data_IF_373716284291
#
_entry.id   IF_373716284291
#
_cell.length_a   1.000
_cell.length_b   1.000
_cell.length_c   1.000
_cell.angle_alpha   90.00
_cell.angle_beta   90.00
_cell.angle_gamma   90.00
#
_symmetry.space_group_name_H-M   'P 1'
#
loop_
_entity.id
_entity.type
_entity.pdbx_description
1 polymer ?
#
# COMPACT_ATOMS: atom_id res chain seq x y z
N UNK A 1 -21.83 -27.12 -16.16
CA UNK A 1 -20.21 -27.62 -16.49
C UNK A 1 -19.82 -28.48 -15.08
N UNK A 2 -18.86 -29.46 -15.28
CA UNK A 2 -18.01 -29.44 -14.79
C UNK A 2 -16.61 -29.86 -15.23
N UNK A 3 -15.54 -29.32 -14.44
CA UNK A 3 -14.20 -29.11 -14.72
C UNK A 3 -13.56 -29.72 -12.93
N UNK A 4 -12.33 -30.52 -13.78
CA UNK A 4 -11.84 -31.17 -12.69
C UNK A 4 -10.71 -30.08 -12.01
N UNK A 5 -10.15 -28.91 -13.04
CA UNK A 5 -9.08 -28.06 -12.43
C UNK A 5 -9.53 -26.92 -13.33
N UNK A 6 -9.41 -25.30 -12.65
CA UNK A 6 -9.50 -24.30 -13.54
C UNK A 6 -8.32 -23.62 -12.49
N UNK A 7 -7.76 -22.82 -13.78
CA UNK A 7 -6.41 -21.81 -12.94
C UNK A 7 -6.27 -20.56 -14.15
N UNK A 8 -5.84 -19.91 -12.91
CA UNK A 8 -5.24 -18.09 -13.33
C UNK A 8 -4.35 -17.72 -13.22
N UNK A 9 -3.15 -18.66 -13.59
CA UNK A 9 -1.63 -18.57 -13.26
C UNK A 9 -1.04 -17.97 -14.48
N UNK A 10 -1.45 -17.59 -15.78
CA UNK A 10 -1.02 -16.84 -16.85
C UNK A 10 -1.62 -15.59 -17.27
N UNK A 11 -0.59 -14.29 -16.83
CA UNK A 11 -0.64 -13.20 -17.07
C UNK A 11 0.37 -12.79 -17.89
N UNK A 12 -0.56 -11.74 -18.84
CA UNK A 12 0.18 -11.02 -20.10
C UNK A 12 -0.42 -9.77 -20.51
N UNK A 13 0.06 -9.38 -20.89
CA UNK A 13 0.45 -7.53 -21.68
C UNK A 13 1.74 -6.91 -21.51
N UNK A 14 1.17 -5.48 -21.61
CA UNK A 14 1.99 -4.43 -21.85
C UNK A 14 3.16 -4.65 -20.47
N UNK A 15 1.89 -4.58 -19.76
CA UNK A 15 3.06 -3.83 -18.09
C UNK A 15 3.46 -5.48 -17.29
N UNK A 16 3.91 -6.98 -18.10
CA UNK A 16 4.50 -7.65 -17.45
C UNK A 16 5.33 -8.11 -18.64
N UNK A 17 5.40 -8.09 -20.14
CA UNK A 17 5.97 -8.45 -20.99
C UNK A 17 6.78 -7.14 -21.70
N UNK A 18 8.05 -7.39 -21.35
CA UNK A 18 9.20 -6.90 -22.12
C UNK A 18 8.84 -6.79 -23.74
N UNK A 19 8.64 -5.22 -24.25
CA UNK A 19 8.18 -5.28 -25.78
C UNK A 19 7.40 -5.67 -26.79
N UNK A 20 6.04 -6.26 -25.76
CA UNK A 20 4.79 -6.52 -26.10
C UNK A 20 4.00 -4.97 -26.68
N UNK A 21 3.53 -4.85 -27.96
CA UNK A 21 2.71 -4.11 -28.44
C UNK A 21 1.73 -4.43 -28.01
N UNK A 22 0.88 -4.05 -26.95
CA UNK A 22 -0.65 -4.23 -26.90
C UNK A 22 -0.90 -2.64 -27.25
N UNK A 23 -2.37 -3.13 -27.95
CA UNK A 23 -3.11 -2.36 -28.75
C UNK A 23 -3.45 -0.99 -27.70
N UNK A 24 -3.29 -0.33 -28.11
CA UNK A 24 -3.22 1.08 -27.71
C UNK A 24 -3.94 1.07 -26.30
N UNK A 25 -5.08 0.31 -26.00
CA UNK A 25 -5.79 0.66 -24.45
C UNK A 25 -5.78 -0.55 -23.46
N UNK A 26 -4.81 -1.37 -24.08
CA UNK A 26 -4.40 -2.68 -23.16
C UNK A 26 -3.50 -2.74 -22.01
N UNK A 27 -3.21 -2.88 -20.91
CA UNK A 27 -2.12 -2.63 -19.91
C UNK A 27 -1.91 -4.28 -19.32
N UNK A 28 -2.80 -4.94 -19.21
CA UNK A 28 -2.60 -6.87 -18.50
C UNK A 28 -3.57 -7.16 -18.21
N UNK A 29 -3.28 -8.34 -18.81
CA UNK A 29 -4.83 -9.30 -18.71
C UNK A 29 -3.97 -10.68 -18.04
N UNK A 30 -5.28 -11.30 -17.69
CA UNK A 30 -5.22 -12.84 -17.28
C UNK A 30 -6.15 -14.24 -17.91
N UNK A 31 -5.43 -15.22 -18.10
CA UNK A 31 -6.69 -15.97 -18.35
C UNK A 31 -7.08 -17.01 -17.85
N UNK A 32 -8.57 -16.96 -17.68
CA UNK A 32 -9.09 -18.46 -16.51
C UNK A 32 -9.29 -19.66 -17.86
N UNK A 33 -8.55 -21.04 -17.33
CA UNK A 33 -8.17 -21.71 -17.82
C UNK A 33 -8.52 -22.68 -17.19
N UNK A 34 -9.29 -23.54 -17.73
CA UNK A 34 -10.13 -25.37 -17.32
C UNK A 34 -9.45 -26.46 -18.30
N UNK A 35 -9.61 -27.57 -16.98
CA UNK A 35 -9.68 -28.73 -17.70
C UNK A 35 -10.61 -29.78 -17.42
N UNK A 36 -11.32 -30.67 -18.42
CA UNK A 36 -12.24 -31.61 -18.17
C UNK A 36 -11.70 -32.73 -17.14
N UNK A 37 -10.40 -33.17 -17.14
CA UNK A 37 -10.17 -34.46 -16.73
C UNK A 37 -8.62 -34.11 -15.79
N UNK A 38 -8.01 -34.71 -15.35
CA UNK A 38 -6.93 -34.82 -14.62
C UNK A 38 -6.10 -35.20 -15.27
N UNK A 39 -5.85 -35.48 -16.32
CA UNK A 39 -4.97 -35.88 -17.23
C UNK A 39 -4.12 -34.60 -17.74
N UNK A 40 -2.49 -34.72 -17.43
CA UNK A 40 -1.42 -33.83 -17.41
C UNK A 40 -1.49 -33.64 -19.08
N UNK A 41 -1.73 -34.22 -19.76
CA UNK A 41 -1.45 -34.02 -21.10
C UNK A 41 -2.67 -33.65 -22.34
N UNK A 42 -3.63 -33.27 -21.33
CA UNK A 42 -4.99 -32.22 -21.65
C UNK A 42 -4.70 -31.44 -22.14
N UNK A 43 -5.05 -30.28 -23.55
CA UNK A 43 -4.65 -28.89 -23.45
C UNK A 43 -5.78 -28.08 -22.40
N UNK A 44 -5.51 -27.58 -21.65
CA UNK A 44 -7.23 -26.51 -21.04
C UNK A 44 -7.36 -25.67 -21.90
N UNK A 45 -8.95 -25.04 -21.94
CA UNK A 45 -10.07 -24.17 -22.67
C UNK A 45 -9.73 -23.13 -21.97
N UNK A 46 -9.66 -21.93 -22.50
CA UNK A 46 -9.86 -20.84 -21.97
C UNK A 46 -11.35 -20.50 -21.96
N UNK A 47 -11.76 -20.02 -20.78
CA UNK A 47 -13.00 -19.86 -20.30
C UNK A 47 -13.23 -18.33 -20.59
N UNK A 48 -12.29 -17.63 -19.98
CA UNK A 48 -12.63 -16.67 -20.19
C UNK A 48 -10.73 -15.40 -19.84
N UNK A 49 -11.04 -14.27 -20.54
CA UNK A 49 -9.89 -13.23 -19.90
C UNK A 49 -10.10 -12.38 -19.34
N UNK A 50 -9.77 -11.66 -18.04
CA UNK A 50 -9.89 -10.61 -17.87
C UNK A 50 -8.81 -9.52 -17.70
N UNK A 51 -9.28 -8.46 -18.55
CA UNK A 51 -8.40 -7.55 -18.84
C UNK A 51 -8.28 -6.30 -18.30
N UNK A 52 -7.30 -5.96 -18.47
CA UNK A 52 -7.14 -4.08 -17.12
C UNK A 52 -6.50 -3.41 -18.67
N UNK A 53 -7.27 -2.35 -18.94
CA UNK A 53 -7.40 -1.41 -20.02
C UNK A 53 -6.02 -0.27 -19.21
N UNK A 54 -5.58 0.67 -19.72
CA UNK A 54 -4.35 1.47 -19.28
C UNK A 54 -4.94 2.81 -19.24
N UNK A 55 -6.25 2.74 -18.47
CA UNK A 55 -6.85 4.05 -18.07
C UNK A 55 -7.67 3.29 -16.54
N UNK A 56 -7.49 1.90 -16.28
CA UNK A 56 -7.82 0.86 -14.90
C UNK A 56 -9.24 0.66 -15.10
N UNK A 57 -9.72 0.27 -16.22
CA UNK A 57 -11.29 -0.35 -16.51
C UNK A 57 -10.83 -2.20 -16.56
N UNK A 58 -11.80 -2.52 -15.54
CA UNK A 58 -12.02 -4.20 -16.08
C UNK A 58 -12.72 -4.47 -16.52
N UNK A 59 -12.11 -5.46 -17.54
CA UNK A 59 -13.16 -6.37 -18.76
C UNK A 59 -12.86 -7.79 -18.25
N UNK A 60 -14.54 -8.18 -18.74
CA UNK A 60 -14.01 -9.56 -18.43
C UNK A 60 -14.66 -10.02 -19.90
N UNK A 61 -13.75 -10.99 -20.51
CA UNK A 61 -14.39 -11.15 -21.97
C UNK A 61 -14.41 -13.07 -21.68
N UNK A 62 -15.68 -13.05 -22.16
CA UNK A 62 -15.67 -14.95 -21.87
C UNK A 62 -16.04 -15.48 -23.49
N UNK A 63 -15.11 -16.43 -23.19
CA UNK A 63 -15.22 -17.29 -24.27
C UNK A 63 -16.55 -18.25 -24.47
N UNK A 64 -16.34 -18.95 -23.04
CA UNK A 64 -17.27 -19.97 -22.99
C UNK A 64 -18.45 -18.71 -22.41
N UNK A 65 -19.74 -18.77 -23.00
CA UNK A 65 -21.35 -18.03 -22.19
C UNK A 65 -21.78 -18.41 -21.41
N UNK A 66 -22.00 -20.06 -20.94
CA UNK A 66 -21.95 -21.44 -20.45
C UNK A 66 -21.62 -20.99 -18.97
N UNK A 67 -20.59 -20.27 -18.55
CA UNK A 67 -19.74 -20.24 -17.72
C UNK A 67 -19.92 -18.70 -17.00
N UNK A 68 -20.71 -18.22 -17.65
CA UNK A 68 -21.21 -16.66 -16.76
C UNK A 68 -21.69 -16.29 -15.42
N UNK A 69 -21.92 -17.57 -15.03
CA UNK A 69 -22.58 -17.89 -13.77
C UNK A 69 -22.34 -18.73 -12.86
N UNK A 70 -21.21 -19.88 -13.45
CA UNK A 70 -20.66 -20.70 -12.48
C UNK A 70 -19.55 -20.03 -11.49
N UNK A 71 -19.97 -20.43 -10.25
CA UNK A 71 -19.55 -20.09 -9.41
C UNK A 71 -17.65 -20.15 -9.26
N UNK A 72 -17.48 -21.25 -9.18
CA UNK A 72 -16.22 -21.49 -9.24
C UNK A 72 -15.21 -20.49 -10.24
N UNK A 73 -15.37 -20.63 -11.82
CA UNK A 73 -15.23 -19.80 -12.41
C UNK A 73 -15.28 -17.98 -11.88
N UNK A 74 -16.47 -17.54 -11.77
CA UNK A 74 -16.38 -16.68 -10.78
C UNK A 74 -15.37 -15.96 -9.50
N UNK A 75 -15.11 -17.13 -8.58
CA UNK A 75 -13.79 -16.92 -8.08
C UNK A 75 -12.69 -16.80 -8.44
N UNK A 76 -12.59 -17.74 -9.45
CA UNK A 76 -11.15 -17.29 -9.92
C UNK A 76 -10.94 -16.06 -11.00
N UNK A 77 -12.02 -15.73 -11.23
CA UNK A 77 -11.79 -13.84 -11.89
C UNK A 77 -12.19 -12.95 -11.02
N UNK A 78 -12.41 -13.32 -9.77
CA UNK A 78 -12.55 -12.05 -8.78
C UNK A 78 -10.79 -12.66 -7.73
N UNK A 79 -10.04 -13.42 -8.19
CA UNK A 79 -9.06 -13.53 -7.44
C UNK A 79 -8.31 -12.85 -8.97
N UNK A 80 -8.23 -13.35 -10.04
CA UNK A 80 -7.50 -12.28 -11.42
C UNK A 80 -7.84 -10.75 -11.29
N UNK A 81 -8.73 -10.07 -10.96
CA UNK A 81 -9.43 -8.95 -10.62
C UNK A 81 -8.26 -8.49 -9.47
N UNK A 82 -7.93 -9.55 -8.62
CA UNK A 82 -7.29 -8.67 -7.37
C UNK A 82 -5.83 -8.25 -7.88
N UNK A 83 -5.30 -9.25 -8.61
CA UNK A 83 -3.73 -9.14 -9.46
C UNK A 83 -3.88 -8.55 -10.42
N UNK A 84 -4.48 -7.94 -11.07
CA UNK A 84 -4.89 -7.28 -11.90
C UNK A 84 -4.70 -5.54 -11.12
N UNK A 85 -5.37 -5.36 -10.05
CA UNK A 85 -5.30 -4.04 -9.43
C UNK A 85 -4.29 -3.69 -8.70
N UNK A 86 -3.37 -4.93 -8.28
CA UNK A 86 -2.01 -4.33 -7.86
C UNK A 86 -1.00 -4.17 -8.99
N UNK A 87 -1.35 -4.65 -10.39
CA UNK A 87 -0.52 -4.31 -11.83
C UNK A 87 -1.03 -2.84 -11.45
N UNK A 88 -2.20 -2.71 -11.85
CA UNK A 88 -2.50 -1.14 -11.59
C UNK A 88 -2.53 -0.45 -10.89
N UNK A 89 -1.89 -0.63 -9.52
CA UNK A 89 -1.67 0.50 -8.39
C UNK A 89 -0.27 0.52 -8.73
N UNK A 90 0.56 -0.60 -9.03
CA UNK A 90 2.15 -0.48 -8.96
C UNK A 90 1.77 0.65 -10.70
N UNK A 91 1.31 0.66 -11.37
CA UNK A 91 1.27 1.33 -12.61
C UNK A 91 0.98 2.98 -12.93
N UNK A 92 -0.44 2.64 -12.50
CA UNK A 92 -0.60 4.15 -11.74
C UNK A 92 0.34 5.13 -11.09
N UNK A 93 0.83 4.52 -9.89
CA UNK A 93 1.97 4.88 -9.40
C UNK A 93 2.92 5.52 -9.99
N UNK A 94 3.46 4.63 -11.02
CA UNK A 94 4.78 5.07 -11.74
C UNK A 94 3.89 6.22 -12.90
N UNK A 95 2.65 6.35 -13.21
CA UNK A 95 2.66 7.60 -13.91
C UNK A 95 2.12 9.12 -13.98
N UNK A 96 1.33 9.03 -12.48
CA UNK A 96 0.59 9.80 -11.71
C UNK A 96 2.34 10.95 -10.69
N UNK A 97 3.44 9.97 -10.92
CA UNK A 97 4.65 10.71 -10.54
C UNK A 97 4.98 10.92 -8.93
N UNK A 98 3.94 10.79 -8.50
CA UNK A 98 4.05 10.85 -6.91
C UNK A 98 2.51 9.54 -6.00
N UNK A 99 3.17 8.63 -5.42
CA UNK A 99 2.37 7.85 -4.94
C UNK A 99 1.79 8.06 -3.52
N UNK A 100 0.24 8.15 -2.92
CA UNK A 100 0.48 8.83 -1.45
C UNK A 100 -0.31 7.42 -1.06
N UNK A 101 0.33 7.37 0.65
CA UNK A 101 -0.13 6.41 1.29
C UNK A 101 -0.31 7.15 2.71
N UNK A 102 -1.72 7.07 3.14
CA UNK A 102 -2.01 8.17 3.93
C UNK A 102 -2.64 7.60 5.50
N UNK A 103 -2.43 7.90 6.35
CA UNK A 103 -3.25 7.18 7.41
C UNK A 103 -3.80 8.33 8.92
N UNK A 104 -4.11 8.16 9.56
CA UNK A 104 -4.81 8.88 10.70
C UNK A 104 -3.93 8.48 12.23
N UNK A 105 -3.01 8.86 12.93
CA UNK A 105 -2.11 8.96 14.02
C UNK A 105 -3.39 9.30 15.45
N UNK A 106 -3.73 8.46 16.35
CA UNK A 106 -4.63 9.26 17.32
C UNK A 106 -3.86 9.05 18.57
N UNK A 107 -4.34 10.45 19.17
CA UNK A 107 -3.03 10.84 19.88
C UNK A 107 -3.84 11.63 21.43
N UNK A 108 -3.88 10.87 22.60
CA UNK A 108 -4.81 11.29 23.85
C UNK A 108 -4.66 12.48 24.06
N UNK A 109 -5.24 13.35 24.17
CA UNK A 109 -4.90 14.76 24.97
C UNK A 109 -3.91 15.48 25.94
N UNK A 110 -4.39 14.33 26.68
CA UNK A 110 -2.80 14.34 27.82
C UNK A 110 -1.83 13.93 27.21
N UNK A 111 -1.43 13.55 26.31
CA UNK A 111 -0.25 13.30 26.10
C UNK A 111 0.31 14.30 25.08
N UNK A 112 -0.52 14.93 24.18
CA UNK A 112 -0.16 16.18 23.33
C UNK A 112 -0.09 17.26 23.91
N UNK A 113 -0.71 17.44 25.32
CA UNK A 113 -0.70 18.27 26.44
C UNK A 113 0.65 18.42 27.12
N UNK A 114 1.01 17.09 27.34
CA UNK A 114 2.59 16.66 27.71
C UNK A 114 3.59 17.14 26.90
N UNK A 115 3.54 16.53 25.55
CA UNK A 115 4.58 16.85 24.44
C UNK A 115 4.56 18.31 24.18
N UNK A 116 3.33 18.87 24.16
CA UNK A 116 3.73 20.57 24.13
C UNK A 116 4.09 21.22 25.62
N UNK A 117 4.14 21.05 26.44
CA UNK A 117 4.85 21.49 27.32
C UNK A 117 6.31 21.04 27.69
N UNK A 118 6.81 19.66 27.18
CA UNK A 118 8.31 19.30 26.60
C UNK A 118 9.03 19.90 25.86
N UNK A 119 8.24 20.57 24.34
CA UNK A 119 8.61 21.68 23.55
C UNK A 119 8.69 22.68 23.55
N UNK A 120 8.01 23.03 24.70
CA UNK A 120 8.23 24.70 25.22
C UNK A 120 8.72 24.44 26.55
N UNK A 121 9.22 24.12 26.95
CA UNK A 121 10.16 23.73 28.55
C UNK A 121 11.56 24.75 28.29
N UNK A 122 11.23 26.14 29.17
CA UNK A 122 12.00 26.63 29.62
C UNK A 122 13.15 26.99 30.24
N UNK A 123 13.42 25.49 31.13
CA UNK A 123 13.92 25.33 32.67
C UNK A 123 14.17 23.66 32.70
N UNK A 124 15.69 23.87 33.23
CA UNK A 124 16.31 22.24 33.37
C UNK A 124 15.11 21.10 33.74
N UNK A 125 14.57 21.64 34.94
CA UNK A 125 13.34 20.52 35.58
C UNK A 125 12.35 20.62 34.85
N UNK A 126 11.84 21.14 33.79
CA UNK A 126 10.80 20.98 33.02
C UNK A 126 11.49 20.43 31.54
N UNK A 127 12.93 19.95 31.33
CA UNK A 127 13.18 19.55 29.83
C UNK A 127 12.61 17.70 29.86
N UNK A 128 12.24 17.03 29.31
CA UNK A 128 12.18 15.62 29.17
C UNK A 128 13.83 14.71 29.14
N UNK A 129 14.58 15.71 29.09
CA UNK A 129 16.01 14.59 29.42
C UNK A 129 16.49 13.95 27.91
N UNK A 130 17.93 13.70 27.82
CA UNK A 130 18.11 13.07 26.72
C UNK A 130 17.87 11.57 26.70
N UNK A 131 17.71 10.67 27.64
CA UNK A 131 16.82 9.83 27.17
C UNK A 131 15.51 8.96 27.35
N UNK A 132 14.77 9.79 27.32
CA UNK A 132 13.43 9.74 26.96
C UNK A 132 12.85 10.52 25.42
N UNK A 133 12.10 9.51 25.19
CA UNK A 133 11.28 9.75 23.90
C UNK A 133 9.76 9.15 23.99
N UNK A 134 9.01 10.13 24.04
CA UNK A 134 7.80 9.73 23.62
C UNK A 134 7.62 8.84 22.02
N UNK A 135 6.91 8.27 22.15
CA UNK A 135 7.02 7.54 20.48
C UNK A 135 5.33 7.01 19.88
N UNK A 136 4.58 7.28 19.07
CA UNK A 136 3.87 6.91 18.31
C UNK A 136 3.75 6.67 17.03
N UNK A 137 3.47 4.90 16.73
CA UNK A 137 3.94 4.57 15.36
C UNK A 137 2.18 4.34 14.83
N UNK A 138 2.29 5.01 13.74
CA UNK A 138 1.66 4.74 12.47
C UNK A 138 1.77 3.28 11.61
N UNK A 139 0.29 3.04 11.58
CA UNK A 139 0.79 1.44 10.42
C UNK A 139 0.42 2.41 9.08
N UNK A 140 0.77 1.66 8.19
CA UNK A 140 0.77 1.96 6.76
C UNK A 140 -0.24 0.69 5.63
N UNK A 141 -1.21 0.57 4.96
CA UNK A 141 -1.61 -0.39 4.43
C UNK A 141 -0.76 -1.71 3.69
N UNK A 142 0.52 -0.97 3.05
CA UNK A 142 1.74 -1.74 2.80
C UNK A 142 2.45 -2.55 3.46
N UNK A 143 2.19 -2.73 4.61
CA UNK A 143 2.75 -2.75 5.56
C UNK A 143 4.25 -2.17 6.71
N UNK A 144 4.57 -0.71 6.04
CA UNK A 144 5.06 0.09 6.58
C UNK A 144 4.61 0.79 7.52
N UNK A 145 5.67 1.27 8.44
CA UNK A 145 5.35 1.88 9.89
C UNK A 145 5.98 3.44 9.85
N UNK A 146 5.19 4.11 10.27
CA UNK A 146 5.85 5.58 10.49
C UNK A 146 6.10 6.06 12.02
N UNK A 147 7.27 6.08 13.19
CA UNK A 147 7.24 6.64 14.43
C UNK A 147 6.83 7.99 14.15
N UNK A 148 6.32 8.90 14.67
CA UNK A 148 6.22 10.06 15.27
C UNK A 148 6.88 10.26 16.71
N UNK A 149 7.91 11.45 16.73
CA UNK A 149 8.47 11.04 17.95
C UNK A 149 8.90 12.56 18.94
N UNK A 150 8.21 12.74 19.85
CA UNK A 150 8.98 13.98 20.66
C UNK A 150 10.27 13.11 21.53
N UNK A 151 11.57 13.88 20.76
CA UNK A 151 12.80 13.48 21.50
C UNK A 151 13.30 14.51 22.40
N UNK A 152 13.47 13.94 23.91
CA UNK A 152 14.14 14.65 24.86
C UNK A 152 15.91 14.87 24.47
N UNK A 153 16.12 16.18 25.14
CA UNK A 153 17.28 17.00 25.14
C UNK A 153 18.00 16.89 26.35
N UNK A 154 19.03 17.17 26.63
CA UNK A 154 19.54 17.14 27.78
C UNK A 154 20.01 18.50 28.09
N UNK A 155 19.83 19.79 27.86
CA UNK A 155 20.22 21.28 28.43
C UNK A 155 19.15 22.25 27.19
N UNK A 156 18.03 21.38 26.68
CA UNK A 156 17.43 21.96 25.91
C UNK A 156 15.81 21.50 25.48
N UNK A 157 15.16 22.48 25.20
CA UNK A 157 13.60 21.95 24.94
C UNK A 157 13.55 20.77 24.23
N UNK A 158 12.35 19.78 24.46
CA UNK A 158 12.95 18.55 23.23
C UNK A 158 12.16 19.32 21.62
N UNK A 159 12.52 18.30 20.69
CA UNK A 159 11.97 18.31 19.41
C UNK A 159 11.31 16.90 18.88
N UNK A 160 10.90 17.15 17.71
CA UNK A 160 10.16 16.11 16.96
C UNK A 160 10.62 16.18 16.01
N UNK A 161 10.28 14.33 15.23
CA UNK A 161 11.24 14.02 14.06
C UNK A 161 9.78 12.41 13.54
N UNK A 162 9.92 12.32 12.38
CA UNK A 162 9.31 11.24 11.86
C UNK A 162 10.09 10.42 11.36
N UNK A 163 10.20 8.95 11.59
CA UNK A 163 10.87 7.91 10.95
C UNK A 163 10.19 6.83 10.31
N UNK A 164 10.27 6.75 9.15
CA UNK A 164 9.71 5.20 8.62
C UNK A 164 10.11 4.76 8.49
N UNK A 165 9.69 2.82 8.31
CA UNK A 165 10.13 1.78 8.60
C UNK A 165 9.55 0.97 7.90
N UNK A 166 10.43 0.21 7.11
CA UNK A 166 9.50 -1.31 6.68
C UNK A 166 8.65 -2.10 7.01
N UNK A 167 8.50 -3.22 6.68
CA UNK A 167 8.07 -4.69 7.13
C UNK A 167 8.68 -4.98 7.92
N UNK A 168 9.93 -4.73 7.90
CA UNK A 168 10.90 -5.81 8.77
C UNK A 168 11.58 -4.76 10.07
N UNK A 169 11.00 -3.41 10.04
CA UNK A 169 11.45 -2.84 11.10
C UNK A 169 13.08 -1.94 10.61
N UNK A 170 13.28 -2.30 9.41
CA UNK A 170 14.29 -1.65 8.87
C UNK A 170 13.95 0.13 8.76
N UNK A 171 14.75 1.17 9.28
CA UNK A 171 14.45 2.55 8.93
C UNK A 171 14.78 2.53 7.38
N UNK A 172 13.74 3.50 6.61
CA UNK A 172 14.20 3.97 5.55
C UNK A 172 14.62 5.25 5.03
N UNK A 173 13.71 6.26 6.28
CA UNK A 173 14.17 7.49 5.64
C UNK A 173 13.47 8.08 7.20
N UNK A 174 14.04 9.75 7.25
CA UNK A 174 13.64 10.25 8.16
C UNK A 174 13.18 11.96 7.96
N UNK A 175 12.49 12.51 9.08
CA UNK A 175 12.13 14.01 8.77
C UNK A 175 13.70 14.50 9.26
N UNK A 176 13.33 16.13 8.94
CA UNK A 176 14.35 16.65 9.63
C UNK A 176 13.46 16.99 11.13
N UNK A 177 14.82 17.29 12.13
CA UNK A 177 13.89 18.00 13.39
C UNK A 177 12.90 19.05 13.35
N UNK A 178 11.88 18.85 14.03
CA UNK A 178 11.10 20.09 14.09
C UNK A 178 10.02 20.56 15.35
N UNK A 179 9.85 21.60 15.63
CA UNK A 179 9.30 22.27 17.22
C UNK A 179 7.86 21.93 17.34
N UNK A 180 7.11 21.17 16.85
CA UNK A 180 5.62 21.25 17.02
C UNK A 180 5.18 19.57 16.18
N UNK A 181 4.65 18.91 17.29
CA UNK A 181 4.09 18.06 17.04
C UNK A 181 2.53 17.18 16.49
N UNK A 182 1.89 18.33 15.80
CA UNK A 182 0.87 18.13 15.55
C UNK A 182 0.88 18.13 13.85
N UNK A 183 -0.09 18.36 13.34
CA UNK A 183 -0.43 18.11 12.10
C UNK A 183 -0.30 17.53 11.07
N UNK A 184 0.89 17.45 10.05
CA UNK A 184 1.28 16.53 8.83
C UNK A 184 2.32 16.53 8.98
N UNK A 185 2.65 15.33 9.03
CA UNK A 185 4.21 14.45 8.67
C UNK A 185 4.31 13.57 7.57
N UNK A 186 4.93 14.02 6.51
CA UNK A 186 5.35 13.54 5.01
C UNK A 186 6.65 13.17 4.87
N UNK A 187 6.96 11.64 4.60
CA UNK A 187 7.95 11.13 4.28
C UNK A 187 8.09 10.91 2.72
N UNK A 188 9.06 10.61 1.80
CA UNK A 188 8.93 10.00 1.04
C UNK A 188 10.23 8.98 0.83
N UNK A 189 9.47 7.83 0.27
CA UNK A 189 10.27 6.98 0.11
C UNK A 189 10.09 5.96 -1.38
N UNK A 190 11.37 6.20 -2.44
CA UNK A 190 11.05 5.52 -3.48
C UNK A 190 10.01 6.07 -4.54
N UNK A 191 9.54 7.55 -4.67
CA UNK A 191 8.55 7.42 -5.36
C UNK A 191 6.88 7.76 -4.73
N UNK A 192 7.11 7.04 -3.20
CA UNK A 192 5.67 6.96 -2.58
C UNK A 192 5.56 8.12 -1.39
N UNK A 193 4.66 8.97 -1.34
CA UNK A 193 4.49 9.83 -0.45
C UNK A 193 4.10 8.93 1.04
N UNK A 194 4.32 8.81 2.14
CA UNK A 194 4.06 8.40 3.53
C UNK A 194 3.78 9.43 4.71
N UNK A 195 1.94 9.86 4.65
CA UNK A 195 1.33 11.26 5.39
C UNK A 195 0.57 10.73 6.26
N UNK A 196 1.01 10.41 7.57
CA UNK A 196 0.28 11.17 9.11
C UNK A 196 0.06 12.31 9.50
N UNK A 197 -1.92 11.89 9.36
CA UNK A 197 -2.37 13.37 9.94
C UNK A 197 -2.32 13.12 11.40
N UNK A 198 -2.32 13.93 12.45
CA UNK A 198 -2.53 14.23 13.55
C UNK A 198 -3.90 14.47 14.29
N UNK A 199 -4.66 13.03 14.96
CA UNK A 199 -5.52 13.51 15.45
C UNK A 199 -5.39 13.71 17.04
N UNK A 200 -6.22 14.88 17.85
CA UNK A 200 -6.26 14.62 19.32
C UNK A 200 -7.45 14.49 19.94
N UNK A 201 -7.33 13.35 20.37
CA UNK A 201 -8.29 12.74 21.47
C UNK A 201 -9.15 14.16 22.17
N UNK A 202 -10.67 13.96 22.18
CA UNK A 202 -11.24 14.56 22.77
C UNK A 202 -11.28 15.00 24.20
#
# INVERSE_FOLDING_TARGET
MNFSEIRHDYIWGPAVENGANGGHDLLAAVSIDAWKSADDNEEGEVLANVLLTAHGDMIVDFHDNGVRMHQPVLDHIRAAEETLKQIWQEKVCQYSGKIVCATVLTIPRSVMDQINDYLNADTEDAYQGEDNTITYTAHFPDGKEMDVKCCGCRDESSWTEAVLFDKNGAELCCSEPADEYDGTWTLENEGVEYIVYIAVEK
#
